data_IF_555493841298
#
_entry.id   IF_555493841298
#
_cell.length_a   1.000
_cell.length_b   1.000
_cell.length_c   1.000
_cell.angle_alpha   90.00
_cell.angle_beta   90.00
_cell.angle_gamma   90.00
#
_symmetry.space_group_name_H-M   'P 1'
#
loop_
_entity.id
_entity.type
_entity.pdbx_description
1 polymer ?
#
# COMPACT_ATOMS: atom_id res chain seq x y z
N UNK A 1 27.70 6.59 0.81
CA UNK A 1 26.89 7.57 0.84
C UNK A 1 25.29 6.68 1.26
N UNK A 2 25.03 7.45 2.77
CA UNK A 2 23.48 6.97 2.79
C UNK A 2 22.86 6.09 2.23
N UNK A 3 23.55 4.90 1.83
CA UNK A 3 22.86 3.63 0.86
C UNK A 3 21.68 3.34 2.43
N UNK A 4 20.84 3.80 2.18
CA UNK A 4 19.20 3.13 2.66
C UNK A 4 18.94 4.62 4.14
N UNK A 5 18.60 5.35 3.68
CA UNK A 5 18.38 6.44 4.17
C UNK A 5 16.56 6.40 4.26
N UNK A 6 15.91 6.77 4.88
CA UNK A 6 14.39 7.05 5.49
C UNK A 6 13.87 7.07 4.36
N UNK A 7 14.27 8.15 3.78
CA UNK A 7 13.58 9.02 2.66
C UNK A 7 14.10 8.31 1.48
N UNK A 8 14.83 7.32 1.40
CA UNK A 8 14.92 6.98 0.46
C UNK A 8 14.23 5.73 0.22
N UNK A 9 13.58 5.32 1.06
CA UNK A 9 13.04 3.99 1.42
C UNK A 9 11.54 4.21 0.83
N UNK A 10 11.63 5.58 1.63
CA UNK A 10 10.06 6.27 1.14
C UNK A 10 9.75 5.91 0.06
N UNK A 11 10.79 6.90 -0.70
CA UNK A 11 10.53 7.09 -1.98
C UNK A 11 10.32 6.17 -2.95
N UNK A 12 10.82 4.74 -2.42
CA UNK A 12 10.41 3.32 -3.56
C UNK A 12 9.16 2.70 -2.85
N UNK A 13 8.55 3.09 -1.51
CA UNK A 13 7.34 2.46 -0.82
C UNK A 13 6.33 3.70 -1.83
N UNK A 14 6.75 5.07 -1.64
CA UNK A 14 5.51 5.54 -1.95
C UNK A 14 4.49 5.47 -2.94
N UNK A 15 5.01 5.06 -4.20
CA UNK A 15 4.42 4.67 -5.47
C UNK A 15 3.76 3.38 -5.66
N UNK A 16 3.60 2.86 -4.16
CA UNK A 16 2.95 1.49 -4.00
C UNK A 16 1.61 1.42 -3.58
N UNK A 17 1.40 2.82 -2.93
CA UNK A 17 0.55 3.31 -2.21
C UNK A 17 -0.82 3.84 -3.02
N UNK A 18 0.11 4.79 -3.98
CA UNK A 18 -0.55 5.49 -5.20
C UNK A 18 -1.42 5.03 -5.70
N UNK A 19 -1.88 3.86 -6.00
CA UNK A 19 -2.98 3.05 -6.91
C UNK A 19 -4.63 3.24 -6.52
N UNK A 20 -4.79 3.97 -5.18
CA UNK A 20 -5.68 4.50 -4.99
C UNK A 20 -6.64 5.46 -5.84
N UNK A 21 -6.06 5.76 -6.62
CA UNK A 21 -6.84 6.46 -8.85
C UNK A 21 -7.73 6.08 -9.14
N UNK A 22 -7.01 4.81 -9.59
CA UNK A 22 -7.12 3.20 -10.29
C UNK A 22 -8.67 3.46 -10.18
N UNK A 23 -8.87 2.82 -8.51
CA UNK A 23 -9.68 2.21 -8.82
C UNK A 23 -11.35 3.45 -8.64
N UNK A 24 -10.70 4.76 -8.63
CA UNK A 24 -11.57 5.76 -9.24
C UNK A 24 -12.01 5.86 -10.78
N UNK A 25 -11.20 4.95 -11.56
CA UNK A 25 -11.41 4.98 -12.96
C UNK A 25 -12.97 4.29 -13.54
N UNK A 26 -13.16 3.56 -12.58
CA UNK A 26 -13.90 2.67 -12.74
C UNK A 26 -14.94 2.58 -12.39
N UNK A 27 -15.38 3.68 -11.27
CA UNK A 27 -16.41 3.98 -10.60
C UNK A 27 -17.66 4.85 -11.52
N UNK A 28 -17.75 5.19 -12.79
CA UNK A 28 -18.37 5.32 -13.69
C UNK A 28 -19.61 4.52 -14.48
N UNK A 29 -19.25 3.28 -13.64
CA UNK A 29 -20.39 2.39 -13.94
C UNK A 29 -20.79 1.48 -12.75
N UNK A 30 -20.53 2.71 -11.76
CA UNK A 30 -21.28 2.04 -10.31
C UNK A 30 -22.71 3.04 -10.35
N UNK A 31 -23.63 1.92 -9.60
CA UNK A 31 -24.88 2.13 -9.16
C UNK A 31 -25.02 3.46 -8.42
N UNK A 32 -24.13 4.02 -7.81
CA UNK A 32 -24.17 5.04 -6.34
C UNK A 32 -22.41 5.53 -6.07
N UNK A 33 -21.92 5.93 -6.76
CA UNK A 33 -20.83 6.64 -7.04
C UNK A 33 -20.39 7.35 -5.88
N UNK A 34 -21.34 8.52 -5.23
CA UNK A 34 -21.31 9.19 -4.47
C UNK A 34 -20.80 8.53 -3.03
N UNK A 35 -20.99 7.43 -2.80
CA UNK A 35 -21.37 6.80 -1.47
C UNK A 35 -20.62 5.26 -1.39
N UNK A 36 -19.91 5.03 -2.50
CA UNK A 36 -19.21 3.26 -3.16
C UNK A 36 -17.96 4.25 -3.12
N UNK A 37 -17.38 5.37 -3.75
CA UNK A 37 -16.14 5.67 -4.00
C UNK A 37 -15.52 6.14 -2.28
N UNK A 38 -16.22 6.42 -1.55
CA UNK A 38 -15.33 6.95 0.29
C UNK A 38 -14.89 6.00 0.58
N UNK A 39 -16.28 4.86 0.82
CA UNK A 39 -16.98 3.57 1.46
C UNK A 39 -15.15 2.07 0.74
N UNK A 40 -15.54 2.35 -0.44
CA UNK A 40 -14.38 1.60 -1.33
C UNK A 40 -13.22 1.82 -1.09
N UNK A 41 -12.64 3.20 -1.12
CA UNK A 41 -11.33 3.68 -1.02
C UNK A 41 -10.70 3.71 0.18
N UNK A 42 -11.62 3.72 1.54
CA UNK A 42 -11.28 3.52 2.70
C UNK A 42 -11.31 1.76 3.28
N UNK A 43 -11.89 1.34 2.56
CA UNK A 43 -11.67 -0.11 2.72
C UNK A 43 -10.29 -1.20 2.63
N UNK A 44 -10.03 -0.24 1.09
CA UNK A 44 -8.94 -0.80 0.11
C UNK A 44 -7.97 0.00 0.66
N UNK A 45 -7.79 1.16 1.43
CA UNK A 45 -6.64 1.09 2.10
C UNK A 45 -6.00 0.69 3.44
N UNK A 46 -7.34 0.22 3.92
CA UNK A 46 -7.25 -0.68 5.22
C UNK A 46 -6.59 -1.97 4.86
N UNK A 47 -7.42 -2.51 3.82
CA UNK A 47 -6.75 -4.09 3.43
C UNK A 47 -5.47 -3.91 2.95
N UNK A 48 -4.98 -2.64 1.95
CA UNK A 48 -3.22 -2.69 1.66
C UNK A 48 -2.31 -1.91 2.79
N UNK A 49 -2.88 -1.67 4.14
CA UNK A 49 -2.24 -1.87 4.88
C UNK A 49 -2.09 -2.61 5.74
N UNK A 50 -2.78 -3.87 6.25
CA UNK A 50 -2.89 -5.19 6.95
C UNK A 50 -2.08 -5.83 5.86
N UNK A 51 -2.06 -5.90 4.76
CA UNK A 51 -1.56 -6.90 4.11
C UNK A 51 0.22 -6.40 3.75
N UNK A 52 0.75 -5.05 3.88
CA UNK A 52 2.20 -4.55 4.05
C UNK A 52 2.88 -5.04 5.36
N UNK A 53 2.18 -4.94 6.58
CA UNK A 53 1.87 -5.67 7.98
C UNK A 53 2.18 -6.57 7.66
N UNK A 54 1.68 -7.54 7.42
CA UNK A 54 1.57 -9.06 7.21
C UNK A 54 3.06 -9.53 6.42
N UNK A 55 3.15 -8.84 5.56
CA UNK A 55 3.82 -9.37 4.16
C UNK A 55 5.43 -9.21 5.39
N UNK A 56 5.89 -7.93 6.18
CA UNK A 56 6.71 -7.51 6.76
C UNK A 56 6.95 -7.90 7.59
N UNK A 57 6.03 -8.43 8.73
CA UNK A 57 6.41 -9.50 9.73
C UNK A 57 6.04 -10.53 9.49
N UNK A 58 6.24 -11.40 8.31
CA UNK A 58 6.55 -13.02 7.60
C UNK A 58 7.56 -12.61 7.47
N UNK A 59 8.02 -11.72 6.66
CA UNK A 59 9.88 -11.63 6.21
C UNK A 59 10.47 -11.49 7.08
N UNK A 60 10.50 -10.69 8.38
CA UNK A 60 10.82 -10.74 9.46
C UNK A 60 10.89 -11.79 10.35
N UNK A 61 10.06 -12.51 10.32
CA UNK A 61 10.39 -13.93 10.97
C UNK A 61 10.49 -14.87 10.23
N UNK A 62 10.57 -15.32 9.15
CA UNK A 62 10.91 -15.99 8.24
C UNK A 62 12.49 -15.96 7.47
N UNK A 63 12.93 -14.52 7.73
CA UNK A 63 14.19 -14.27 6.62
C UNK A 63 14.72 -14.07 7.82
N UNK A 64 16.25 -15.09 7.94
CA UNK A 64 17.58 -14.27 8.74
C UNK A 64 18.40 -13.17 8.06
N UNK A 65 18.44 -12.11 8.40
CA UNK A 65 19.20 -11.34 7.93
C UNK A 65 20.85 -11.44 8.04
N UNK A 66 20.93 -12.29 6.90
CA UNK A 66 22.23 -12.37 6.81
C UNK A 66 23.44 -11.00 6.50
N UNK A 67 23.71 -10.33 7.38
CA UNK A 67 24.62 -9.24 7.29
C UNK A 67 25.78 -9.76 7.15
N UNK A 68 26.39 -10.16 5.64
CA UNK A 68 28.00 -9.95 5.50
C UNK A 68 28.58 -8.50 5.19
#
# INVERSE_FOLDING_TARGET
GSEGSFFQMFAIFFPATTGILSGANISGDLKDPATAIPKGTLMAIFWTTITYLLISVTAGACVVRDAS
#
